data_IF_224629006662
#
_entry.id   IF_224629006662
#
_cell.length_a   1.000
_cell.length_b   1.000
_cell.length_c   1.000
_cell.angle_alpha   90.00
_cell.angle_beta   90.00
_cell.angle_gamma   90.00
#
_symmetry.space_group_name_H-M   'P 1'
#
loop_
_entity.id
_entity.type
_entity.pdbx_description
1 polymer ?
#
# COMPACT_ATOMS: atom_id res chain seq x y z
N UNK A 1 4.21 20.09 -12.38
CA UNK A 1 3.70 18.77 -12.37
C UNK A 1 3.58 18.52 -11.21
N UNK A 2 2.17 18.10 -10.81
CA UNK A 2 2.24 17.37 -9.66
C UNK A 2 1.99 15.83 -9.85
N UNK A 3 2.37 15.26 -9.21
CA UNK A 3 2.70 13.89 -8.62
C UNK A 3 1.36 12.94 -8.71
N UNK A 4 0.39 13.40 -7.81
CA UNK A 4 -0.77 13.25 -7.70
C UNK A 4 -2.01 13.47 -8.67
N UNK A 5 -1.31 14.07 -9.41
CA UNK A 5 -2.51 13.85 -10.78
C UNK A 5 -2.08 12.71 -12.21
N UNK A 6 -1.34 11.93 -11.34
CA UNK A 6 -1.30 10.88 -12.16
C UNK A 6 -1.47 9.67 -11.96
N UNK A 7 -1.96 8.65 -12.80
CA UNK A 7 -2.87 7.44 -12.26
C UNK A 7 -1.82 6.26 -12.24
N UNK A 8 -2.19 5.41 -11.18
CA UNK A 8 -1.24 4.57 -10.61
C UNK A 8 -0.69 4.94 -9.00
N UNK A 9 0.53 4.38 -8.93
CA UNK A 9 1.45 4.55 -7.46
C UNK A 9 2.61 5.34 -7.51
N UNK A 10 2.84 5.96 -6.45
CA UNK A 10 4.35 6.42 -6.49
C UNK A 10 5.00 5.65 -5.51
N UNK A 11 6.23 5.32 -5.67
CA UNK A 11 7.35 4.47 -5.07
C UNK A 11 8.03 5.50 -4.77
N UNK A 12 8.35 5.34 -3.16
CA UNK A 12 9.29 6.20 -2.32
C UNK A 12 10.68 5.16 -2.17
N UNK A 13 11.64 6.22 -1.85
CA UNK A 13 12.46 5.50 -1.45
C UNK A 13 12.00 5.58 0.18
N UNK A 14 11.90 4.87 0.86
CA UNK A 14 11.88 4.68 2.37
C UNK A 14 12.69 6.02 3.67
N UNK A 15 14.24 6.05 3.20
CA UNK A 15 14.61 6.72 4.12
C UNK A 15 14.66 8.12 3.75
N UNK A 16 14.95 8.40 2.07
CA UNK A 16 14.89 9.86 1.80
C UNK A 16 13.85 10.29 1.37
N UNK A 17 12.90 9.30 0.90
CA UNK A 17 11.58 10.05 0.33
C UNK A 17 11.73 10.36 -1.15
N UNK A 18 12.66 10.05 -1.77
CA UNK A 18 12.83 10.24 -2.96
C UNK A 18 11.97 9.66 -3.82
N UNK A 19 11.57 10.00 -4.90
CA UNK A 19 10.45 9.25 -5.72
C UNK A 19 11.58 8.75 -6.65
N UNK A 20 11.55 7.22 -6.24
CA UNK A 20 11.82 6.14 -7.71
C UNK A 20 10.90 5.90 -8.61
N UNK A 21 9.72 6.07 -8.53
CA UNK A 21 9.20 6.05 -9.71
C UNK A 21 7.34 6.35 -9.38
N UNK A 22 7.07 6.80 -10.10
CA UNK A 22 5.83 7.39 -10.37
C UNK A 22 4.83 6.36 -11.23
N UNK A 23 3.59 6.91 -11.53
CA UNK A 23 2.50 5.86 -12.79
C UNK A 23 2.66 4.73 -12.60
N UNK A 24 3.24 4.08 -11.58
CA UNK A 24 3.55 2.40 -11.22
C UNK A 24 2.09 1.70 -11.50
N UNK A 25 1.92 1.05 -12.28
CA UNK A 25 0.91 -0.21 -11.91
C UNK A 25 1.67 -1.47 -10.96
N UNK A 26 0.79 -1.92 -9.80
CA UNK A 26 1.16 -2.88 -8.76
C UNK A 26 0.09 -3.56 -9.16
N UNK A 27 0.93 -5.12 -9.71
CA UNK A 27 0.24 -6.29 -9.83
C UNK A 27 -0.63 -6.88 -8.79
N UNK A 28 -1.87 -7.72 -9.18
CA UNK A 28 -3.01 -7.99 -7.70
C UNK A 28 -2.07 -9.41 -7.36
N UNK A 29 -1.40 -9.44 -6.04
CA UNK A 29 -1.30 -10.71 -5.70
C UNK A 29 -2.26 -11.59 -5.42
N UNK A 30 -1.88 -13.29 -5.81
CA UNK A 30 -2.90 -14.10 -5.96
C UNK A 30 -3.92 -14.09 -4.71
N UNK A 31 -3.42 -13.85 -3.28
CA UNK A 31 -3.97 -13.77 -1.98
C UNK A 31 -5.22 -12.70 -1.95
N UNK A 32 -4.83 -11.31 -3.15
CA UNK A 32 -6.07 -10.85 -2.91
C UNK A 32 -7.14 -11.05 -3.56
N UNK A 33 -8.50 -11.21 -2.91
CA UNK A 33 -9.69 -11.56 -3.16
C UNK A 33 -10.53 -10.95 -3.09
N UNK A 34 -11.89 -10.50 -3.99
CA UNK A 34 -13.34 -10.04 -3.12
C UNK A 34 -13.03 -8.76 -2.67
N UNK A 35 -11.91 -7.72 -2.77
CA UNK A 35 -11.32 -6.62 -2.22
C UNK A 35 -12.45 -5.40 -3.47
N UNK A 36 -12.94 -5.04 -2.58
CA UNK A 36 -13.71 -3.41 -3.61
C UNK A 36 -12.64 -2.22 -3.98
N UNK A 37 -12.37 -1.66 -4.93
CA UNK A 37 -11.79 -0.61 -4.80
C UNK A 37 -10.44 -0.79 -5.17
N UNK A 38 -10.04 -0.14 -6.91
CA UNK A 38 -8.78 -0.23 -7.05
C UNK A 38 -7.70 0.18 -6.39
N UNK A 39 -7.38 0.91 -5.73
CA UNK A 39 -6.73 1.78 -4.57
C UNK A 39 -6.71 0.64 -3.64
N UNK A 40 -7.34 0.10 -2.98
CA UNK A 40 -7.65 -0.79 -2.34
C UNK A 40 -7.09 -2.00 -2.54
N UNK A 41 -7.55 -2.55 -3.64
CA UNK A 41 -6.48 -3.80 -3.97
C UNK A 41 -4.94 -3.68 -4.30
N UNK A 42 -4.72 -2.21 -4.90
CA UNK A 42 -3.20 -2.30 -5.27
C UNK A 42 -2.23 -2.15 -3.83
N UNK A 43 -3.17 -1.15 -3.27
CA UNK A 43 -2.38 -1.68 -1.46
C UNK A 43 -2.24 -2.72 -0.79
N UNK A 44 -3.35 -3.54 -0.59
CA UNK A 44 -3.34 -5.09 -0.13
C UNK A 44 -2.76 -5.66 -1.17
N UNK A 45 -2.44 -5.50 -2.67
CA UNK A 45 -1.09 -6.18 -3.07
C UNK A 45 0.27 -6.00 -3.00
N UNK A 46 0.15 -4.29 -2.69
CA UNK A 46 1.65 -4.08 -2.24
C UNK A 46 2.27 -4.81 -1.16
N UNK A 47 1.06 -4.82 -0.43
CA UNK A 47 1.90 -6.08 0.91
C UNK A 47 2.32 -7.20 1.17
N UNK A 48 2.36 -7.64 -0.03
CA UNK A 48 2.78 -8.78 -0.72
C UNK A 48 4.44 -8.72 -1.15
N UNK A 49 4.74 -7.94 -1.44
CA UNK A 49 6.30 -7.36 -1.47
C UNK A 49 7.32 -7.29 0.12
N UNK A 50 7.54 -7.74 0.68
CA UNK A 50 8.07 -7.63 1.93
C UNK A 50 8.67 -5.92 2.37
N UNK A 51 9.51 -5.66 1.23
CA UNK A 51 10.06 -4.34 1.19
C UNK A 51 9.19 -3.25 1.23
N UNK A 52 8.03 -3.62 1.08
CA UNK A 52 6.74 -2.57 1.11
C UNK A 52 6.02 -2.37 2.40
N UNK A 53 5.87 -0.37 2.18
CA UNK A 53 4.95 -0.10 3.74
C UNK A 53 3.60 0.78 3.01
N UNK A 54 2.62 -0.01 2.07
CA UNK A 54 1.57 0.99 1.30
C UNK A 54 0.74 2.24 2.86
N UNK A 55 1.01 3.07 1.88
CA UNK A 55 0.14 4.12 1.89
C UNK A 55 -1.22 4.47 1.08
N UNK A 56 -2.34 3.83 1.33
CA UNK A 56 -3.59 4.21 0.79
C UNK A 56 -4.09 5.42 0.64
N UNK A 57 -4.71 6.75 -0.39
CA UNK A 57 -5.02 7.90 0.12
C UNK A 57 -6.63 7.59 -1.06
N UNK A 58 -8.06 7.73 -0.29
CA UNK A 58 -8.94 7.51 -1.31
C UNK A 58 -9.04 9.01 -1.62
N UNK A 59 -10.27 9.27 -2.42
CA UNK A 59 -10.87 10.60 -3.22
C UNK A 59 -11.54 11.03 -1.93
N UNK A 60 -12.15 10.36 -1.12
CA UNK A 60 -13.22 10.45 -0.43
C UNK A 60 -13.02 10.96 0.82
N UNK A 61 -11.46 11.24 0.87
CA UNK A 61 -10.77 11.11 2.44
C UNK A 61 -10.19 9.75 3.24
N UNK A 62 -10.46 8.86 2.66
CA UNK A 62 -10.26 7.11 3.34
C UNK A 62 -8.76 7.40 2.95
N UNK A 63 -7.79 7.46 4.22
CA UNK A 63 -6.48 7.32 4.62
C UNK A 63 -6.06 6.25 5.39
N UNK A 64 -5.38 4.83 4.55
CA UNK A 64 -5.24 3.64 5.18
C UNK A 64 -3.78 3.58 4.91
N UNK A 65 -2.96 3.30 6.02
CA UNK A 65 -1.51 2.88 5.98
C UNK A 65 -1.65 1.04 6.47
N UNK A 66 -1.02 0.55 5.40
CA UNK A 66 -0.50 -1.19 5.70
C UNK A 66 0.59 -1.40 6.57
N UNK A 67 0.64 -2.29 7.16
CA UNK A 67 1.92 -2.81 7.70
C UNK A 67 2.15 -4.34 7.85
N UNK A 68 2.84 -4.97 7.58
CA UNK A 68 3.05 -6.52 7.90
C UNK A 68 3.88 -6.22 9.47
N UNK A 69 3.34 -7.03 10.55
CA UNK A 69 3.87 -6.98 11.28
C UNK A 69 4.21 -8.46 11.53
N UNK A 70 4.90 -9.07 12.76
CA UNK A 70 5.51 -10.48 13.17
C UNK A 70 4.46 -10.66 14.64
N UNK A 71 3.61 -11.09 14.83
CA UNK A 71 3.03 -11.67 16.29
C UNK A 71 3.92 -12.29 16.80
N UNK A 72 3.98 -11.54 18.11
CA UNK A 72 5.39 -12.03 19.15
C UNK A 72 5.04 -13.64 19.54
N UNK A 73 3.75 -14.07 19.66
CA UNK A 73 3.03 -15.17 20.52
C UNK A 73 2.62 -15.96 19.73
N UNK A 74 2.60 -16.05 18.80
CA UNK A 74 2.17 -17.08 17.42
C UNK A 74 3.24 -17.22 16.75
N UNK A 75 4.30 -16.44 16.50
CA UNK A 75 5.22 -15.67 15.12
C UNK A 75 4.58 -15.73 13.73
N UNK A 76 3.55 -15.67 13.46
CA UNK A 76 2.58 -15.46 12.27
C UNK A 76 3.04 -14.05 12.07
N UNK A 77 3.01 -14.14 10.48
CA UNK A 77 2.76 -12.38 9.66
C UNK A 77 1.35 -11.90 9.70
N UNK A 78 1.23 -10.81 10.10
CA UNK A 78 -0.32 -10.30 9.81
C UNK A 78 -0.19 -8.93 9.71
N UNK A 79 -1.12 -8.86 8.85
CA UNK A 79 -1.20 -7.21 7.71
C UNK A 79 -2.29 -6.35 9.06
N UNK A 80 -1.78 -5.32 9.42
CA UNK A 80 -2.34 -4.05 10.62
C UNK A 80 -2.65 -3.14 9.18
N UNK A 81 -4.08 -2.55 9.88
CA UNK A 81 -4.24 -1.19 8.95
C UNK A 81 -4.78 -0.01 9.62
N UNK A 82 -4.12 0.88 9.61
CA UNK A 82 -4.69 2.08 10.33
C UNK A 82 -5.08 3.06 9.85
N UNK A 83 -6.28 3.25 9.93
CA UNK A 83 -7.12 4.12 9.10
C UNK A 83 -6.96 5.51 10.19
N UNK A 84 -7.03 7.06 9.29
CA UNK A 84 -6.66 8.54 10.13
C UNK A 84 -7.87 8.82 9.29
N UNK A 85 -8.96 9.45 10.70
CA UNK A 85 -10.33 10.33 10.46
C UNK A 85 -9.65 11.45 10.92
#
# INVERSE_FOLDING_TARGET
MELSSEDGAVILEPQTGQVKAFGSIIETAASVRGISGARTTTAESAVSYQTMQPIKISSDGDITLYRNVTDLDTGEEITLKYKFY
#
